data_IF_160044966139
#
_entry.id   IF_160044966139
#
_cell.length_a   1.000
_cell.length_b   1.000
_cell.length_c   1.000
_cell.angle_alpha   90.00
_cell.angle_beta   90.00
_cell.angle_gamma   90.00
#
_symmetry.space_group_name_H-M   'P 1'
#
loop_
_entity.id
_entity.type
_entity.pdbx_description
1 polymer ?
#
# COMPACT_ATOMS: atom_id res chain seq x y z
N UNK A 1 14.92 6.20 -1.36
CA UNK A 1 15.13 6.52 0.06
C UNK A 1 14.95 7.95 0.18
N UNK A 2 14.90 8.84 1.21
CA UNK A 2 15.23 9.97 1.53
C UNK A 2 16.56 10.22 2.49
N UNK A 3 16.76 8.65 2.79
CA UNK A 3 18.41 8.38 3.22
C UNK A 3 18.87 6.85 2.37
N UNK A 4 19.50 7.49 1.36
CA UNK A 4 20.48 5.68 1.26
C UNK A 4 20.99 5.46 1.85
N UNK A 5 21.91 5.69 2.71
CA UNK A 5 22.84 5.33 3.45
C UNK A 5 22.46 4.18 4.34
N UNK A 6 21.13 4.69 4.86
CA UNK A 6 20.25 3.73 5.96
C UNK A 6 19.48 2.76 5.37
N UNK A 7 18.88 3.27 4.38
CA UNK A 7 18.41 2.19 3.29
C UNK A 7 19.36 0.97 2.49
N UNK A 8 20.19 0.94 2.35
CA UNK A 8 21.50 0.33 2.16
C UNK A 8 21.41 -0.60 3.23
N UNK A 9 21.92 -0.26 4.53
CA UNK A 9 22.13 -1.19 5.64
C UNK A 9 21.24 -1.70 5.83
N UNK A 10 19.72 -1.03 6.17
CA UNK A 10 18.68 -2.23 6.20
C UNK A 10 18.14 -3.31 4.99
N UNK A 11 18.89 -3.05 3.99
CA UNK A 11 18.44 -4.31 2.76
C UNK A 11 19.46 -5.38 3.17
N UNK A 12 20.70 -4.68 3.68
CA UNK A 12 22.16 -5.92 3.97
C UNK A 12 21.71 -6.64 4.93
N UNK A 13 20.30 -6.09 6.04
CA UNK A 13 20.35 -7.19 7.07
C UNK A 13 18.71 -7.76 6.88
N UNK A 14 18.31 -7.88 5.34
CA UNK A 14 17.16 -7.96 5.12
C UNK A 14 16.05 -7.82 5.77
N UNK A 15 15.80 -6.56 6.12
CA UNK A 15 14.92 -5.69 6.91
C UNK A 15 13.90 -4.85 5.45
N UNK A 16 14.54 -4.74 4.37
CA UNK A 16 13.96 -3.64 3.34
C UNK A 16 14.17 -4.39 1.99
N UNK A 17 13.40 -4.63 1.55
CA UNK A 17 13.33 -4.90 -0.18
C UNK A 17 13.90 -3.57 -1.05
N UNK A 18 14.64 -3.83 -2.08
CA UNK A 18 14.39 -2.86 -3.48
C UNK A 18 13.21 -2.37 -3.89
N UNK A 19 13.58 -1.12 -4.36
CA UNK A 19 12.71 -0.26 -5.20
C UNK A 19 11.32 -0.48 -4.19
N UNK A 20 10.75 -0.13 -3.33
CA UNK A 20 9.37 -0.30 -2.70
C UNK A 20 8.23 -2.33 -3.26
N UNK A 21 8.70 -3.01 -3.54
CA UNK A 21 8.07 -4.31 -3.32
C UNK A 21 7.59 -5.04 -2.58
N UNK A 22 8.12 -4.22 -1.61
CA UNK A 22 7.06 -4.70 -0.01
C UNK A 22 5.71 -4.22 -0.15
N UNK A 23 5.35 -2.80 -0.39
CA UNK A 23 4.50 -2.04 -1.12
C UNK A 23 3.49 -2.52 -2.06
N UNK A 24 4.08 -2.87 -3.50
CA UNK A 24 3.34 -3.91 -4.13
C UNK A 24 2.94 -5.15 -4.11
N UNK A 25 3.81 -5.74 -2.91
CA UNK A 25 3.51 -7.13 -2.18
C UNK A 25 1.79 -6.46 -1.33
N UNK A 26 1.94 -5.75 -0.64
CA UNK A 26 1.17 -5.34 0.40
C UNK A 26 -0.35 -4.90 -0.29
N UNK A 27 0.04 -4.44 -1.15
CA UNK A 27 -1.18 -3.89 -2.29
C UNK A 27 -2.04 -5.20 -2.68
N UNK A 28 -0.86 -6.14 -3.53
CA UNK A 28 -1.63 -7.15 -3.72
C UNK A 28 -2.08 -8.16 -2.97
N UNK A 29 -2.03 -8.60 -1.81
CA UNK A 29 -2.09 -9.07 -0.68
C UNK A 29 -3.73 -8.09 -0.10
N UNK A 30 -3.58 -6.93 -0.23
CA UNK A 30 -4.99 -6.44 0.01
C UNK A 30 -6.32 -6.99 -1.18
N UNK A 31 -5.64 -6.77 -2.33
CA UNK A 31 -6.42 -7.42 -3.61
C UNK A 31 -7.30 -8.50 -3.50
N UNK A 32 -6.20 -9.96 -2.96
CA UNK A 32 -6.17 -10.81 -2.70
C UNK A 32 -7.51 -11.69 -1.76
N UNK A 33 -7.54 -10.59 -1.03
CA UNK A 33 -7.95 -11.16 0.62
C UNK A 33 -9.38 -9.85 0.92
N UNK A 34 -9.67 -9.14 -0.69
CA UNK A 34 -10.72 -8.19 -0.83
C UNK A 34 -10.55 -7.22 0.55
N UNK A 35 -9.33 -7.02 0.72
CA UNK A 35 -9.29 -6.07 2.20
C UNK A 35 -9.73 -4.74 1.40
N UNK A 36 -10.52 -3.23 2.14
CA UNK A 36 -10.14 -2.11 2.16
C UNK A 36 -8.59 -1.72 1.36
N UNK A 37 -8.77 -1.08 0.27
CA UNK A 37 -7.19 -0.54 -0.14
C UNK A 37 -7.06 0.54 1.16
N UNK A 38 -5.53 0.47 1.16
CA UNK A 38 -4.94 1.02 2.22
C UNK A 38 -4.95 2.97 1.70
N UNK A 39 -4.97 3.67 2.84
CA UNK A 39 -4.84 5.17 2.74
C UNK A 39 -3.48 5.58 2.46
N UNK A 40 -2.93 6.46 1.58
CA UNK A 40 -2.09 6.53 1.51
C UNK A 40 -2.05 8.48 1.39
N UNK A 41 -1.79 9.05 2.25
CA UNK A 41 -1.60 10.31 2.88
C UNK A 41 -0.43 11.31 3.29
N UNK A 42 -0.39 12.58 2.07
CA UNK A 42 0.46 13.14 2.74
C UNK A 42 0.65 14.12 3.50
N UNK A 43 1.06 14.24 4.33
CA UNK A 43 1.11 15.19 5.36
C UNK A 43 2.60 16.26 5.63
N UNK A 44 2.58 17.53 6.12
CA UNK A 44 3.37 18.30 5.78
C UNK A 44 4.78 17.48 6.15
N UNK A 45 5.00 16.70 7.32
CA UNK A 45 6.39 16.59 7.43
C UNK A 45 6.48 14.87 6.79
N UNK A 46 5.39 13.89 6.95
CA UNK A 46 5.36 12.83 6.78
C UNK A 46 4.19 11.97 6.21
N UNK A 47 4.61 10.78 5.58
CA UNK A 47 3.84 10.06 4.86
C UNK A 47 2.98 9.11 5.82
N UNK A 48 1.67 9.00 6.05
CA UNK A 48 0.60 8.57 6.80
C UNK A 48 0.04 7.27 6.00
N UNK A 49 0.29 5.74 6.69
CA UNK A 49 -0.56 4.79 5.41
C UNK A 49 -1.49 4.37 6.64
N UNK A 50 -2.68 4.23 6.24
CA UNK A 50 -3.64 3.60 6.99
C UNK A 50 -3.69 2.26 6.24
N UNK A 51 -4.08 1.11 7.31
CA UNK A 51 -4.51 -0.31 7.07
C UNK A 51 -5.61 -0.57 7.51
N UNK A 52 -6.64 -1.07 6.94
CA UNK A 52 -7.87 -1.58 6.95
C UNK A 52 -8.14 -2.92 7.52
N UNK A 53 -9.09 -3.21 8.27
CA UNK A 53 -9.52 -4.33 8.39
C UNK A 53 -10.77 -5.03 7.70
N UNK A 54 -10.83 -6.17 7.21
CA UNK A 54 -11.69 -6.75 6.53
C UNK A 54 -13.19 -6.04 6.44
N UNK A 55 -13.52 -5.51 5.58
CA UNK A 55 -15.21 -4.81 5.57
C UNK A 55 -15.77 -5.66 4.18
N UNK A 56 -16.77 -5.66 4.17
CA UNK A 56 -17.46 -6.55 2.99
C UNK A 56 -17.64 -4.34 1.79
N UNK A 57 -17.67 -4.76 0.59
CA UNK A 57 -17.97 -3.62 -0.46
C UNK A 57 -19.56 -2.86 0.04
N UNK A 58 -20.29 -3.36 0.59
CA UNK A 58 -21.60 -3.06 0.88
C UNK A 58 -21.09 -2.01 1.91
N UNK A 59 -20.58 -2.17 3.04
CA UNK A 59 -20.50 -1.85 4.18
C UNK A 59 -19.56 -0.43 4.03
N UNK A 60 -18.76 -0.36 3.13
CA UNK A 60 -17.56 0.57 2.61
C UNK A 60 -18.34 2.22 2.53
N UNK A 61 -17.48 3.22 2.57
CA UNK A 61 -18.09 4.57 2.31
C UNK A 61 -17.66 4.42 0.84
N UNK A 62 -18.14 6.03 0.25
CA UNK A 62 -18.14 6.31 -0.97
C UNK A 62 -16.64 6.74 -1.14
N UNK A 63 -15.55 7.07 0.11
CA UNK A 63 -14.24 7.04 -0.56
C UNK A 63 -13.51 6.06 -0.54
N UNK A 64 -14.03 4.75 0.45
CA UNK A 64 -13.61 3.67 0.36
C UNK A 64 -13.42 2.91 -1.05
N UNK A 65 -14.63 2.82 -1.80
CA UNK A 65 -14.83 2.34 -2.73
C UNK A 65 -13.71 2.51 -3.91
N UNK A 66 -14.15 4.30 -4.11
CA UNK A 66 -13.24 4.85 -5.16
C UNK A 66 -11.63 4.27 -5.15
N UNK A 67 -11.40 4.08 -3.51
CA UNK A 67 -9.91 3.97 -3.40
C UNK A 67 -9.67 2.53 -3.74
N UNK A 68 -10.49 1.39 -3.74
CA UNK A 68 -10.22 0.33 -3.78
C UNK A 68 -10.79 -0.18 -5.57
N UNK A 69 -11.55 0.56 -6.10
CA UNK A 69 -11.47 0.11 -7.26
C UNK A 69 -10.36 1.30 -7.94
N UNK A 70 -9.58 2.29 -7.96
CA UNK A 70 -8.90 2.66 -8.13
C UNK A 70 -7.30 1.42 -8.20
N UNK A 71 -7.29 1.03 -6.98
CA UNK A 71 -6.00 0.02 -6.87
C UNK A 71 -5.92 -1.15 -7.83
N UNK A 72 -7.41 -1.69 -8.05
CA UNK A 72 -7.58 -2.79 -8.25
C UNK A 72 -7.54 -2.44 -9.85
N UNK A 73 -7.88 -1.59 -10.55
CA UNK A 73 -7.69 -1.48 -12.16
C UNK A 73 -6.15 -0.81 -12.14
N UNK A 74 -5.39 -0.44 -11.59
CA UNK A 74 -4.08 0.27 -11.08
C UNK A 74 -3.28 -1.31 -11.15
N UNK A 75 -3.44 -2.52 -10.54
CA UNK A 75 -3.08 -3.70 -10.53
C UNK A 75 -3.43 -4.26 -11.84
N UNK A 76 -4.53 -4.50 -12.26
CA UNK A 76 -4.97 -4.82 -13.58
C UNK A 76 -3.94 -4.06 -14.67
N UNK A 77 -3.95 -3.52 -14.48
CA UNK A 77 -2.96 -2.47 -15.74
C UNK A 77 -1.62 -2.76 -15.87
N UNK A 78 -0.75 -3.01 -14.40
CA UNK A 78 0.37 -3.25 -14.10
C UNK A 78 1.03 -4.81 -14.13
N UNK A 79 -0.03 -5.57 -14.61
CA UNK A 79 -0.26 -7.24 -14.25
C UNK A 79 -0.19 -7.66 -15.45
#
# INVERSE_FOLDING_TARGET
>A
SRNEKLAFIMRRMNFCEERGSGVDRAISECELYQLPAPDFTNEEAYTRVSMFTPKAMRGMNKEDKIRACYQHCCLQYVS
#
